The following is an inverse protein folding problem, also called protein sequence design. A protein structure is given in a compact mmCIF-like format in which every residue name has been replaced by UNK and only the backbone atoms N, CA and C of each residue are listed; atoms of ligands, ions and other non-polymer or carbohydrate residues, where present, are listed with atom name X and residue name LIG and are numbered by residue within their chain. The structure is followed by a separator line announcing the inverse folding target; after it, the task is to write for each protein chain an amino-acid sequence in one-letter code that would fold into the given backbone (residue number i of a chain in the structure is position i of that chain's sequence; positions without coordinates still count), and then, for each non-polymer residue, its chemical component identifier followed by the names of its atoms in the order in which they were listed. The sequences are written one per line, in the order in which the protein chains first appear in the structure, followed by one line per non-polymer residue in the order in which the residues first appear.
data_IF_930626755974
#
_entry.id   IF_930626755974
#
_cell.length_a   1.000
_cell.length_b   1.000
_cell.length_c   1.000
_cell.angle_alpha   90.00
_cell.angle_beta   90.00
_cell.angle_gamma   90.00
#
_symmetry.space_group_name_H-M   'P 1'
#
loop_
_entity.id
_entity.type
_entity.pdbx_description
1 polymer ?
#
# COMPACT_ATOMS: atom_id res chain seq x y z
N UNK A 1 -12.98 19.66 7.40
CA UNK A 1 -11.62 19.30 7.47
C UNK A 1 -10.56 19.03 8.42
N UNK A 2 -10.62 17.61 8.25
CA UNK A 2 -9.10 17.59 9.76
C UNK A 2 -8.05 17.76 9.17
N UNK A 3 -7.21 18.60 9.92
CA UNK A 3 -6.16 18.77 9.21
C UNK A 3 -4.42 17.76 9.62
N UNK A 4 -4.10 17.48 8.76
CA UNK A 4 -3.34 15.95 8.94
C UNK A 4 -2.46 16.50 10.53
N UNK A 5 -2.08 15.21 11.05
CA UNK A 5 -1.61 15.21 12.50
C UNK A 5 -0.14 14.80 11.82
N UNK A 6 0.70 15.60 12.29
CA UNK A 6 2.54 15.48 12.10
C UNK A 6 2.43 14.07 13.19
N UNK A 7 2.83 13.26 12.82
CA UNK A 7 4.00 12.02 13.25
C UNK A 7 5.11 12.07 13.38
N UNK A 8 5.64 11.18 14.26
CA UNK A 8 7.21 10.61 14.17
C UNK A 8 7.23 8.89 13.73
N UNK A 9 7.24 8.54 12.43
CA UNK A 9 7.64 7.04 12.26
C UNK A 9 8.87 6.80 11.96
N UNK A 10 9.43 5.57 12.39
CA UNK A 10 10.48 4.82 11.72
C UNK A 10 10.95 4.97 10.57
N UNK A 11 11.65 5.62 9.78
CA UNK A 11 12.04 5.74 8.62
C UNK A 11 13.27 6.08 8.28
N UNK A 12 14.39 5.11 7.76
CA UNK A 12 15.61 5.82 7.23
C UNK A 12 15.62 6.46 5.84
N UNK A 13 15.61 8.13 6.03
CA UNK A 13 15.79 8.89 5.40
C UNK A 13 17.11 8.21 4.62
N UNK A 14 16.88 7.76 2.80
CA UNK A 14 17.98 8.03 1.90
C UNK A 14 18.94 8.87 1.71
N UNK A 15 20.23 8.84 2.50
CA UNK A 15 20.76 10.39 2.36
C UNK A 15 20.76 11.47 1.63
N UNK A 16 19.62 12.00 1.42
CA UNK A 16 19.93 13.32 0.40
C UNK A 16 18.28 13.48 0.04
N UNK A 17 17.69 13.77 1.04
CA UNK A 17 16.16 13.77 0.80
C UNK A 17 15.81 14.72 1.76
N UNK A 18 15.16 16.15 1.86
CA UNK A 18 14.83 16.99 2.38
C UNK A 18 13.31 16.52 3.24
N UNK A 19 13.47 15.12 4.04
CA UNK A 19 12.25 14.72 4.29
C UNK A 19 10.85 15.69 4.32
N UNK A 20 9.86 15.82 4.14
CA UNK A 20 8.02 16.07 4.45
C UNK A 20 8.23 15.35 5.88
N UNK A 21 7.89 16.10 6.86
CA UNK A 21 6.87 14.98 8.06
C UNK A 21 5.97 14.10 7.47
N UNK A 22 5.95 12.78 8.64
CA UNK A 22 5.08 12.27 7.93
C UNK A 22 3.51 13.08 8.10
N UNK A 23 2.52 12.52 7.27
CA UNK A 23 0.63 12.98 7.81
C UNK A 23 -0.02 11.46 7.64
N UNK A 24 -0.81 11.69 7.87
CA UNK A 24 -1.88 10.34 8.05
C UNK A 24 -3.26 11.17 7.27
N UNK A 25 -4.02 10.01 6.96
CA UNK A 25 -5.58 10.11 6.54
C UNK A 25 -5.92 9.16 6.53
N UNK A 26 -7.44 9.15 6.43
CA UNK A 26 -8.99 7.62 7.03
C UNK A 26 -8.49 7.24 8.64
N UNK A 27 -8.16 8.02 9.43
CA UNK A 27 -7.99 8.08 11.07
C UNK A 27 -7.34 6.57 11.18
N UNK A 28 -5.87 6.19 10.63
CA UNK A 28 -5.24 5.24 11.25
C UNK A 28 -4.79 5.26 12.70
N UNK A 29 -5.24 3.83 13.27
CA UNK A 29 -4.59 3.84 14.74
C UNK A 29 -3.34 3.21 14.51
N UNK A 30 -2.10 3.84 14.82
CA UNK A 30 -0.96 3.30 14.34
C UNK A 30 -0.37 3.21 16.08
N UNK A 31 0.47 1.95 15.82
CA UNK A 31 1.10 1.51 17.19
C UNK A 31 2.77 1.18 16.67
N UNK A 32 3.60 2.00 16.87
CA UNK A 32 4.85 2.33 16.83
C UNK A 32 5.51 1.08 17.67
N UNK A 33 6.61 0.05 17.48
CA UNK A 33 7.27 -0.65 17.89
C UNK A 33 8.37 -0.51 18.04
N UNK A 34 9.06 -0.15 17.47
CA UNK A 34 10.30 0.34 17.45
C UNK A 34 10.81 1.60 16.42
N UNK A 35 12.40 2.16 16.08
CA UNK A 35 12.99 2.77 15.54
C UNK A 35 13.26 2.05 14.48
N UNK A 36 12.35 1.20 13.71
CA UNK A 36 12.39 0.43 12.41
C UNK A 36 10.93 -0.04 11.90
N UNK A 37 10.02 0.38 12.89
CA UNK A 37 8.68 -0.65 12.51
C UNK A 37 7.66 0.15 13.49
N UNK A 38 6.14 -0.47 12.69
CA UNK A 38 5.26 0.35 13.25
C UNK A 38 4.23 -0.41 12.49
N UNK A 39 2.27 -0.48 13.20
CA UNK A 39 1.16 -0.97 12.35
C UNK A 39 0.42 -0.15 12.29
N UNK A 40 -0.78 -0.25 11.26
CA UNK A 40 -1.53 0.39 10.86
C UNK A 40 -2.97 -0.61 11.29
N UNK A 41 -3.73 -0.85 12.16
CA UNK A 41 -4.64 -1.04 12.31
C UNK A 41 -6.12 -0.14 11.24
N UNK A 42 -6.66 -1.52 10.66
CA UNK A 42 -7.82 -0.92 9.96
C UNK A 42 -8.82 -1.60 10.22
N UNK A 43 -10.34 -0.76 10.26
CA UNK A 43 -11.60 -1.86 10.74
C UNK A 43 -11.90 -2.29 9.32
N UNK A 44 -13.20 -3.84 9.03
CA UNK A 44 -13.79 -3.25 8.15
C UNK A 44 -13.96 -2.68 7.38
N UNK A 45 -14.49 -2.85 5.83
CA UNK A 45 -15.34 -1.93 4.93
C UNK A 45 -14.50 -0.76 4.91
N UNK A 46 -13.19 -0.93 4.01
CA UNK A 46 -12.19 -0.10 4.03
C UNK A 46 -11.27 -0.58 3.12
N UNK A 47 -11.18 -0.41 1.73
CA UNK A 47 -10.54 -0.50 0.68
C UNK A 47 -10.05 1.04 -0.38
N UNK A 48 -9.43 0.36 -1.08
CA UNK A 48 -8.18 1.39 -2.57
C UNK A 48 -8.81 0.58 -3.28
N UNK A 49 -9.92 1.00 -4.31
CA UNK A 49 -10.21 0.37 -5.02
C UNK A 49 -11.63 1.29 -5.88
N UNK A 50 -11.54 1.14 -6.98
CA UNK A 50 -12.59 1.73 -8.29
C UNK A 50 -12.70 0.72 -9.38
N UNK A 51 -14.52 0.82 -8.96
CA UNK A 51 -14.67 -0.57 -10.12
C UNK A 51 -15.38 0.02 -10.94
N UNK A 52 -15.95 1.63 -10.83
CA UNK A 52 -16.64 1.91 -12.23
C UNK A 52 -16.38 3.61 -12.21
N UNK A 53 -17.03 4.17 -13.37
CA UNK A 53 -17.57 5.64 -13.52
C UNK A 53 -18.34 6.27 -12.40
N UNK A 54 -19.19 5.36 -11.49
CA UNK A 54 -20.17 6.08 -10.42
C UNK A 54 -18.87 6.99 -9.50
N UNK A 55 -19.07 8.61 -8.94
CA UNK A 55 -18.59 9.10 -8.23
C UNK A 55 -18.37 8.26 -7.10
N UNK A 56 -19.51 7.99 -6.42
CA UNK A 56 -19.99 7.22 -5.22
C UNK A 56 -18.96 5.58 -5.09
N UNK A 57 -18.71 5.36 -5.97
CA UNK A 57 -18.08 3.61 -5.95
C UNK A 57 -16.53 3.96 -6.31
N UNK A 58 -15.70 4.92 -5.75
CA UNK A 58 -14.06 5.18 -5.68
C UNK A 58 -14.30 5.14 -4.03
N UNK A 59 -13.64 3.94 -3.70
CA UNK A 59 -12.95 3.22 -2.66
C UNK A 59 -11.92 4.34 -2.33
N UNK A 60 -11.68 4.92 -1.66
CA UNK A 60 -10.52 5.39 -1.52
C UNK A 60 -10.45 5.54 0.80
N UNK A 61 -11.08 4.34 1.01
CA UNK A 61 -10.85 4.20 2.51
C UNK A 61 -10.25 3.86 3.12
N UNK A 62 -8.96 3.06 2.81
CA UNK A 62 -8.39 2.70 3.96
C UNK A 62 -7.31 3.32 4.56
N UNK A 63 -7.02 3.26 5.70
CA UNK A 63 -6.19 4.23 6.51
C UNK A 63 -4.63 3.92 6.06
N UNK A 64 -4.18 5.24 6.14
CA UNK A 64 -2.69 5.31 5.53
C UNK A 64 -1.85 6.18 6.07
N UNK A 65 -0.50 6.20 6.48
CA UNK A 65 0.09 7.18 6.42
C UNK A 65 1.55 7.99 5.65
N UNK A 66 1.49 8.28 5.10
CA UNK A 66 2.52 9.02 3.84
C UNK A 66 3.25 10.29 3.74
N UNK A 67 4.07 10.67 2.86
CA UNK A 67 4.82 11.72 2.83
C UNK A 67 4.73 12.21 1.53
N UNK A 68 4.64 13.78 1.48
CA UNK A 68 4.53 14.64 0.24
C UNK A 68 5.96 14.67 -0.68
N UNK A 69 6.32 13.93 -1.72
CA UNK A 69 7.61 14.03 -2.09
C UNK A 69 7.44 14.26 -3.99
N UNK A 70 8.36 15.65 -3.99
CA UNK A 70 8.25 15.79 -5.44
C UNK A 70 8.49 15.06 -6.36
N UNK A 71 7.75 14.93 -7.94
CA UNK A 71 7.79 13.84 -8.40
C UNK A 71 9.27 13.54 -8.91
N UNK A 72 10.06 14.56 -9.29
CA UNK A 72 11.25 14.70 -10.03
C UNK A 72 12.56 14.16 -8.81
N UNK A 73 12.08 14.18 -7.36
CA UNK A 73 12.73 14.27 -6.25
C UNK A 73 12.68 12.76 -5.91
N UNK A 74 11.28 11.47 -6.39
CA UNK A 74 11.18 10.44 -6.05
C UNK A 74 11.96 9.79 -6.62
N UNK A 75 12.54 8.60 -6.00
CA UNK A 75 13.19 7.57 -6.54
C UNK A 75 12.71 5.99 -6.65
N UNK A 76 12.45 6.16 -5.03
CA UNK A 76 11.52 4.71 -4.81
C UNK A 76 11.28 4.33 -3.25
N UNK A 77 10.47 4.17 -3.02
CA UNK A 77 10.04 3.33 -1.34
C UNK A 77 10.22 1.79 -1.70
N UNK A 78 10.88 1.45 -0.29
CA UNK A 78 10.38 0.06 -0.25
C UNK A 78 9.75 -0.06 1.48
N UNK A 79 9.48 -1.02 1.49
CA UNK A 79 8.70 -1.59 2.59
C UNK A 79 8.75 -2.81 3.28
N UNK A 80 8.86 -3.57 3.98
CA UNK A 80 8.52 -4.66 4.27
C UNK A 80 6.94 -4.99 5.32
N UNK A 81 6.50 -5.95 4.54
CA UNK A 81 4.72 -5.58 5.17
C UNK A 81 4.39 -6.93 5.80
N UNK A 82 3.85 -7.42 7.19
CA UNK A 82 3.60 -8.78 7.47
C UNK A 82 2.28 -8.46 8.76
N UNK A 83 1.35 -9.56 8.48
CA UNK A 83 -0.07 -9.39 9.02
C UNK A 83 -0.29 -10.97 9.18
N UNK A 84 -1.72 -11.23 9.88
CA UNK A 84 -2.13 -12.31 9.93
C UNK A 84 -3.71 -12.44 8.83
N UNK A 85 -2.90 -12.70 7.61
CA UNK A 85 -3.76 -12.27 6.56
C UNK A 85 -5.20 -13.79 6.52
N UNK A 86 -6.03 -13.17 6.76
CA UNK A 86 -7.12 -14.28 6.94
C UNK A 86 -8.18 -13.98 6.36
N UNK A 87 -8.87 -13.23 5.86
CA UNK A 87 -10.31 -12.58 5.23
C UNK A 87 -9.89 -12.37 3.33
N UNK A 88 -11.18 -12.78 3.14
CA UNK A 88 -10.96 -12.33 1.23
C UNK A 88 -10.58 -10.75 1.32
N UNK A 89 -9.78 -10.19 1.05
CA UNK A 89 -9.61 -8.96 0.39
C UNK A 89 -8.52 -8.30 1.76
N UNK A 90 -8.38 -8.82 2.50
CA UNK A 90 -7.29 -8.51 3.67
C UNK A 90 -5.97 -7.62 2.88
N UNK A 91 -5.93 -6.55 3.31
CA UNK A 91 -4.44 -5.74 2.00
C UNK A 91 -4.04 -4.85 3.07
N UNK A 92 -2.55 -5.52 2.48
CA UNK A 92 -1.92 -4.14 3.13
C UNK A 92 -0.36 -4.19 2.50
N UNK A 93 0.21 -2.63 2.15
CA UNK A 93 1.46 -2.40 1.47
C UNK A 93 1.68 -1.03 1.31
N UNK A 94 1.94 -0.58 -0.29
CA UNK A 94 2.63 0.65 -0.89
C UNK A 94 1.42 1.02 -1.50
N UNK A 95 1.49 2.53 -1.27
CA UNK A 95 0.37 3.24 -2.34
C UNK A 95 1.16 4.01 -2.47
N UNK A 96 1.21 4.64 -4.45
CA UNK A 96 1.68 5.97 -4.98
C UNK A 96 0.16 6.87 -5.38
N UNK A 97 0.38 7.90 -5.01
CA UNK A 97 -0.51 8.92 -5.32
C UNK A 97 -0.35 9.83 -5.98
N UNK A 98 -0.88 10.04 -7.07
CA UNK A 98 -0.58 11.16 -8.38
C UNK A 98 -2.10 12.36 -8.01
N UNK A 99 -1.46 13.92 -7.52
CA UNK A 99 -2.16 14.79 -7.55
C UNK A 99 -2.77 15.29 -8.69
N UNK A 100 -3.49 16.03 -8.97
CA UNK A 100 -4.34 16.58 -10.20
C UNK A 100 -5.92 16.50 -10.04
N UNK A 101 -6.73 16.47 -11.60
CA UNK A 101 -8.12 16.77 -11.55
C UNK A 101 -8.67 15.39 -10.37
N UNK A 102 -9.89 15.33 -10.10
CA UNK A 102 -10.67 14.21 -9.35
C UNK A 102 -11.16 13.12 -10.69
N UNK A 103 -11.27 11.90 -10.90
CA UNK A 103 -10.63 11.37 -9.30
C UNK A 103 -9.07 10.73 -9.74
N UNK A 104 -8.52 10.80 -8.70
CA UNK A 104 -6.89 10.89 -8.75
C UNK A 104 -6.79 9.71 -9.53
N UNK A 105 -5.23 9.72 -9.90
CA UNK A 105 -4.78 8.52 -10.51
C UNK A 105 -3.93 7.96 -9.33
N UNK A 106 -3.53 6.93 -9.45
CA UNK A 106 -2.69 6.04 -8.22
C UNK A 106 -2.41 4.53 -8.75
N UNK A 107 -1.56 4.44 -7.72
CA UNK A 107 -0.87 2.51 -7.95
C UNK A 107 -0.90 1.83 -6.36
N UNK A 108 -1.65 0.68 -6.52
CA UNK A 108 -1.79 0.40 -5.04
C UNK A 108 -0.81 -1.38 -5.07
N UNK A 109 0.10 -1.64 -4.19
CA UNK A 109 0.90 -2.67 -4.22
C UNK A 109 0.98 -3.30 -2.92
N UNK A 110 0.86 -4.20 -2.97
CA UNK A 110 1.34 -5.48 -1.25
C UNK A 110 0.87 -6.80 -1.37
N UNK A 111 1.00 -7.01 -0.31
CA UNK A 111 -0.04 -8.48 0.18
C UNK A 111 -1.84 -8.46 -0.16
N UNK A 112 -2.05 -9.47 -0.94
CA UNK A 112 -3.40 -8.85 -0.96
C UNK A 112 -3.92 -10.39 -0.75
N UNK A 113 -5.21 -10.91 -0.32
CA UNK A 113 -5.98 -12.24 -0.18
C UNK A 113 -6.96 -12.39 -1.19
N UNK A 114 -6.63 -13.43 -2.06
CA UNK A 114 -7.55 -13.43 -3.02
C UNK A 114 -7.67 -15.43 -3.20
N UNK A 115 -8.99 -15.76 -3.40
CA UNK A 115 -9.06 -17.12 -3.35
C UNK A 115 -8.01 -17.80 -1.87
N UNK A 116 -8.68 -17.70 -1.55
CA UNK A 116 -7.95 -18.08 0.45
C UNK A 116 -7.19 -18.37 0.64
N UNK A 117 -5.96 -17.61 -0.24
CA UNK A 117 -4.43 -17.27 0.16
C UNK A 117 -4.08 -15.39 -0.28
N UNK A 118 -2.69 -15.31 0.75
CA UNK A 118 -2.27 -14.27 0.05
C UNK A 118 -1.61 -14.69 -1.02
N UNK A 119 -1.65 -13.06 -1.73
CA UNK A 119 -1.55 -13.13 -3.28
C UNK A 119 -0.43 -12.10 -3.27
N UNK A 120 0.70 -11.65 -3.94
CA UNK A 120 1.18 -10.26 -4.56
C UNK A 120 -0.04 -9.66 -5.49
N UNK A 121 -0.57 -8.55 -4.41
CA UNK A 121 -1.86 -8.13 -5.38
C UNK A 121 -1.33 -6.62 -6.13
N UNK A 122 -1.57 -5.66 -7.57
CA UNK A 122 -0.85 -4.84 -7.60
C UNK A 122 -2.00 -4.02 -8.37
N UNK A 123 -2.63 -2.91 -8.44
CA UNK A 123 -3.44 -2.59 -8.88
C UNK A 123 -2.99 -1.02 -9.51
N UNK A 124 -3.25 -1.01 -10.83
CA UNK A 124 -3.19 0.71 -11.81
C UNK A 124 -4.65 1.45 -11.96
N UNK A 125 -4.28 2.46 -11.11
CA UNK A 125 -5.53 3.11 -11.33
C UNK A 125 -5.55 4.42 -12.31
N UNK A 126 -5.59 3.94 -13.45
CA UNK A 126 -5.82 5.43 -13.96
C UNK A 126 -6.99 5.98 -14.52
N UNK A 127 -7.97 5.47 -14.92
CA UNK A 127 -9.13 5.79 -15.13
C UNK A 127 -10.45 5.11 -13.61
N UNK A 128 -10.16 3.69 -14.26
CA UNK A 128 -10.36 2.73 -13.11
C UNK A 128 -9.39 1.63 -12.61
N UNK A 129 -10.15 0.47 -11.94
CA UNK A 129 -8.58 -0.43 -11.38
C UNK A 129 -8.79 -1.51 -11.73
N UNK A 130 -7.49 -1.30 -12.57
CA UNK A 130 -6.76 -2.56 -12.89
C UNK A 130 -5.70 -3.65 -12.39
N UNK A 131 -6.29 -4.55 -11.90
CA UNK A 131 -5.91 -5.84 -10.70
C UNK A 131 -4.92 -7.20 -11.17
N UNK A 132 -3.64 -7.31 -10.84
CA UNK A 132 -3.15 -8.41 -11.36
C UNK A 132 -2.73 -9.18 -10.03
N UNK A 133 -2.73 -10.23 -10.19
CA UNK A 133 -2.55 -11.05 -8.77
C UNK A 133 -0.69 -11.69 -9.10
N UNK A 134 0.19 -12.14 -8.16
CA UNK A 134 0.80 -13.02 -8.64
C UNK A 134 1.39 -13.97 -7.25
N UNK A 135 1.03 -15.12 -7.45
CA UNK A 135 0.92 -16.01 -6.26
C UNK A 135 2.61 -15.84 -5.48
N UNK A 136 2.56 -15.63 -4.22
CA UNK A 136 3.56 -15.52 -2.85
C UNK A 136 4.27 -16.98 -3.15
N UNK A 137 5.95 -16.79 -3.19
CA UNK A 137 6.39 -17.59 -2.73
C UNK A 137 7.85 -17.56 -1.34
N UNK A 138 8.16 -18.18 -0.55
CA UNK A 138 6.68 -19.74 -0.71
C UNK A 138 5.49 -19.48 0.10
N UNK A 139 5.12 -20.62 -0.45
CA UNK A 139 3.47 -20.53 -0.41
C UNK A 139 3.25 -20.67 0.75
N UNK A 140 1.69 -19.43 0.45
CA UNK A 140 1.50 -18.63 2.61
C UNK A 140 2.29 -18.64 2.94
N UNK A 141 3.67 -17.54 2.84
CA UNK A 141 4.14 -16.20 3.49
C UNK A 141 3.15 -15.47 3.38
N UNK A 142 3.64 -14.97 4.46
CA UNK A 142 2.66 -14.00 5.68
C UNK A 142 3.25 -12.61 5.40
N UNK A 143 4.64 -12.49 4.78
CA UNK A 143 5.57 -11.72 5.08
C UNK A 143 6.26 -11.58 3.68
N UNK A 144 6.28 -10.08 3.33
CA UNK A 144 7.05 -9.54 1.55
C UNK A 144 7.10 -8.22 2.09
N UNK A 145 8.85 -8.34 1.03
CA UNK A 145 9.31 -6.41 0.58
C UNK A 145 9.03 -6.34 -0.04
N UNK A 146 8.63 -5.33 -0.47
CA UNK A 146 7.77 -4.44 -1.78
C UNK A 146 8.90 -3.49 -1.77
N UNK A 147 9.05 -3.14 -3.49
CA UNK A 147 10.03 -1.94 -3.58
C UNK A 147 9.26 -1.32 -4.87
N UNK A 148 8.53 0.23 -4.81
CA UNK A 148 8.13 0.76 -6.10
C UNK A 148 9.55 2.03 -6.86
N UNK A 149 9.61 1.47 -7.43
CA UNK A 149 10.80 2.76 -8.03
C UNK A 149 10.15 3.57 -9.52
N UNK A 150 10.84 4.51 -9.70
CA UNK A 150 10.74 5.00 -10.67
C UNK A 150 12.03 5.11 -11.64
N UNK A 151 11.34 4.65 -13.03
CA UNK A 151 12.38 4.52 -14.03
C UNK A 151 11.94 5.62 -15.55
N UNK A 152 12.96 6.41 -15.30
CA UNK A 152 12.28 7.31 -16.53
C UNK A 152 11.22 7.67 -16.01
N UNK A 153 10.07 7.90 -17.31
CA UNK A 153 9.09 8.11 -17.50
C UNK A 153 8.07 7.29 -16.78
N UNK A 154 8.37 5.87 -16.54
CA UNK A 154 7.61 4.39 -15.85
C UNK A 154 8.11 4.53 -14.23
N UNK A 155 6.74 3.44 -13.75
CA UNK A 155 6.61 2.99 -12.58
C UNK A 155 6.94 1.93 -12.87
N UNK A 156 7.85 1.23 -11.94
CA UNK A 156 8.00 -0.34 -11.59
C UNK A 156 8.19 -0.30 -10.19
N UNK A 157 7.42 -1.82 -10.13
CA UNK A 157 7.02 -2.66 -8.93
C UNK A 157 7.87 -4.18 -8.58
N UNK A 158 8.47 -3.79 -7.78
CA UNK A 158 8.58 -5.44 -7.34
C UNK A 158 8.92 -6.12 -5.58
N UNK A 159 9.05 -7.01 -6.01
CA UNK A 159 9.14 -7.79 -4.64
C UNK A 159 10.85 -8.22 -3.89
N UNK A 160 11.04 -8.07 -2.82
CA UNK A 160 12.38 -9.18 -2.78
C UNK A 160 11.99 -10.87 -2.75
N UNK A 161 12.84 -11.19 -3.89
CA UNK A 161 12.39 -12.95 -3.22
C UNK A 161 13.33 -13.30 -2.52
N UNK A 162 13.20 -13.97 -1.32
CA UNK A 162 13.45 -15.02 0.31
C UNK A 162 14.04 -13.51 0.96
N UNK A 163 13.88 -14.53 1.96
CA UNK A 163 14.00 -13.94 3.51
C UNK A 163 15.31 -14.91 3.64
N UNK A 164 15.97 -16.01 2.74
CA UNK A 164 16.92 -16.64 3.42
C UNK A 164 18.09 -16.26 2.37
N UNK A 165 17.96 -15.82 1.26
CA UNK A 165 18.83 -15.61 -0.23
C UNK A 165 18.78 -14.16 -0.45
N UNK A 166 18.97 -13.62 0.45
CA UNK A 166 19.30 -11.81 0.04
C UNK A 166 19.96 -11.19 -1.48
N UNK A 167 20.49 -12.27 -1.93
CA UNK A 167 21.26 -12.34 -3.23
C UNK A 167 20.31 -12.78 -4.05
N UNK A 168 19.01 -13.11 -3.83
CA UNK A 168 18.33 -13.81 -4.99
C UNK A 168 17.81 -12.42 -5.63
N UNK A 169 18.02 -11.74 -5.47
CA UNK A 169 17.44 -10.30 -6.19
C UNK A 169 16.11 -9.71 -5.92
N UNK A 170 15.63 -8.51 -7.10
CA UNK A 170 14.16 -7.96 -7.33
C UNK A 170 13.64 -9.03 -8.19
N UNK A 171 12.07 -9.39 -7.82
CA UNK A 171 11.68 -10.03 -9.09
C UNK A 171 10.64 -8.61 -9.46
N UNK A 172 10.20 -8.41 -10.77
CA UNK A 172 9.64 -7.45 -11.11
C UNK A 172 7.79 -8.20 -11.22
N UNK A 173 7.13 -7.37 -10.78
CA UNK A 173 5.73 -7.49 -10.79
C UNK A 173 4.58 -7.01 -11.61
N UNK A 174 5.49 -5.56 -12.09
CA UNK A 174 4.15 -4.50 -12.81
C UNK A 174 5.24 -3.40 -13.46
N UNK A 175 5.48 -3.36 -14.99
CA UNK A 175 5.43 -2.25 -15.30
C UNK A 175 4.23 -1.03 -15.67
N UNK A 176 4.43 0.06 -14.95
CA UNK A 176 3.01 1.03 -15.47
C UNK A 176 3.54 2.08 -15.77
N UNK A 177 3.60 2.10 -17.16
CA UNK A 177 4.07 3.58 -18.22
C UNK A 177 3.98 4.33 -17.94
N UNK A 178 2.25 4.51 -17.44
CA UNK A 178 1.77 5.71 -17.95
C UNK A 178 1.92 6.79 -16.29
N UNK A 179 2.59 6.02 -15.96
CA UNK A 179 2.81 6.56 -14.49
C UNK A 179 3.04 8.05 -13.71
N UNK A 180 4.52 8.49 -15.15
CA UNK A 180 5.18 9.61 -14.68
C UNK A 180 4.86 10.56 -16.10
N UNK A 181 3.89 9.99 -17.16
CA UNK A 181 3.51 10.63 -18.48
C UNK A 181 2.38 12.02 -18.06
N UNK A 182 1.91 12.54 -19.22
CA UNK A 182 1.19 13.35 -19.15
C UNK A 182 1.35 14.94 -17.74
N UNK A 183 2.70 15.06 -17.77
CA UNK A 183 2.92 15.86 -16.83
C UNK A 183 3.00 15.75 -15.41
N UNK A 184 3.21 14.54 -14.83
CA UNK A 184 3.23 14.05 -14.02
C UNK A 184 4.23 13.45 -13.69
N UNK A 185 5.50 14.64 -14.12
CA UNK A 185 7.03 14.41 -13.89
C UNK A 185 7.73 15.71 -13.45
N UNK A 186 6.33 16.76 -13.28
CA UNK A 186 7.32 18.18 -13.43
C UNK A 186 7.52 18.30 -12.06
N UNK A 187 8.66 19.52 -12.17
CA UNK A 187 8.76 20.54 -11.05
C UNK A 187 7.89 20.66 -9.60
N UNK A 188 6.63 20.66 -10.14
CA UNK A 188 5.85 21.13 -9.06
C UNK A 188 5.07 20.49 -8.72
N UNK A 189 5.02 19.02 -9.01
CA UNK A 189 3.78 17.76 -9.07
C UNK A 189 4.57 17.32 -7.68
N UNK A 190 3.68 17.15 -6.43
CA UNK A 190 3.77 16.81 -5.58
C UNK A 190 3.07 15.46 -5.60
N UNK A 191 3.59 14.10 -5.18
CA UNK A 191 3.58 12.87 -4.76
C UNK A 191 2.36 12.49 -3.42
N UNK A 192 1.83 11.53 -3.18
CA UNK A 192 1.73 11.31 -1.72
C UNK A 192 2.49 9.86 -2.34
N UNK A 193 3.51 9.60 -1.34
CA UNK A 193 3.73 8.29 -1.32
C UNK A 193 3.92 7.96 -0.07
N UNK A 194 3.13 6.56 0.09
CA UNK A 194 2.51 6.27 1.71
C UNK A 194 2.55 4.54 1.87
N UNK A 195 2.57 4.36 2.95
CA UNK A 195 1.75 2.80 3.07
C UNK A 195 0.57 2.42 3.39
N UNK A 196 -0.30 1.45 3.84
CA UNK A 196 -1.87 1.53 3.90
C UNK A 196 -2.06 0.03 4.27
N UNK A 197 -3.46 0.45 5.11
CA UNK A 197 -4.03 -1.09 5.53
C UNK A 197 -5.36 -1.27 5.07
N UNK A 198 -6.06 -2.28 4.28
CA UNK A 198 -7.14 -2.20 4.12
C UNK A 198 -7.98 -3.71 4.05
N UNK A 199 -9.46 -3.73 4.87
CA UNK A 199 -9.93 -4.96 5.24
C UNK A 199 -11.61 -4.60 4.79
N UNK A 200 -11.75 -5.21 3.52
CA UNK A 200 -12.85 -5.06 2.37
C UNK A 200 -13.82 -5.12 2.93
N UNK A 201 -13.64 -6.68 3.27
CA UNK A 201 -14.71 -7.53 4.07
C UNK A 201 -15.16 -8.12 5.43
N UNK A 202 -15.97 -8.40 6.11
CA UNK A 202 -16.33 -8.39 7.16
C UNK A 202 -15.56 -10.22 7.46
N UNK A 203 -15.24 -10.57 8.67
CA UNK A 203 -14.30 -12.22 8.46
C UNK A 203 -16.01 -13.20 8.47
N UNK A 204 -15.50 -14.13 7.98
CA UNK A 204 -16.52 -15.30 8.18
C UNK A 204 -16.45 -15.76 9.84
N UNK A 205 -17.44 -16.28 10.33
CA UNK A 205 -17.09 -17.30 11.49
C UNK A 205 -17.45 -18.74 11.23
N UNK A 206 -16.86 -19.55 11.94
CA UNK A 206 -16.69 -20.98 11.90
C UNK A 206 -18.35 -21.22 12.17
N UNK A 207 -18.67 -22.70 11.26
CA UNK A 207 -19.70 -22.82 11.12
C UNK A 207 -19.85 -23.92 12.18
N UNK A 208 -19.82 -23.58 14.11
CA UNK A 208 -20.22 -24.28 14.55
C UNK A 208 -21.39 -23.61 15.41
N UNK A 209 -21.54 -22.62 15.38
CA UNK A 209 -23.03 -22.43 15.62
C UNK A 209 -23.85 -21.68 14.61
N UNK A 210 -25.49 -21.76 14.32
CA UNK A 210 -26.57 -22.13 13.39
C UNK A 210 -26.67 -20.44 13.85
N UNK A 211 -25.82 -19.29 13.89
CA UNK A 211 -25.99 -17.99 13.89
C UNK A 211 -25.23 -17.08 13.51
N UNK A 212 -25.34 -16.86 12.23
CA UNK A 212 -24.06 -15.73 11.34
C UNK A 212 -24.26 -14.22 12.28
N UNK A 213 -22.98 -14.24 12.94
CA UNK A 213 -22.63 -12.60 13.11
C UNK A 213 -21.57 -12.34 12.42
N UNK A 214 -21.64 -11.06 12.00
CA UNK A 214 -20.22 -10.86 11.04
C UNK A 214 -19.22 -10.25 12.38
N UNK A 215 -18.38 -10.53 12.14
CA UNK A 215 -16.92 -9.48 13.79
C UNK A 215 -16.83 -8.55 12.94
N UNK A 216 -16.69 -7.89 13.91
CA UNK A 216 -16.21 -6.16 13.23
C UNK A 216 -14.64 -6.37 14.07
N UNK A 217 -14.10 -7.26 14.08
CA UNK A 217 -12.48 -7.35 14.04
C UNK A 217 -11.44 -6.75 12.69
N UNK A 218 -10.71 -5.33 13.16
CA UNK A 218 -10.15 -5.24 12.09
C UNK A 218 -8.80 -6.21 12.12
N UNK A 219 -8.08 -5.46 11.15
CA UNK A 219 -6.54 -5.92 10.97
C UNK A 219 -5.48 -4.82 10.89
N UNK A 220 -4.61 -5.74 11.77
CA UNK A 220 -2.94 -5.32 12.30
C UNK A 220 -2.21 -5.28 10.77
N UNK A 221 -1.93 -4.59 10.20
CA UNK A 221 -0.77 -4.71 9.09
C UNK A 221 0.31 -4.11 9.73
N UNK A 222 1.31 -4.51 9.86
CA UNK A 222 2.95 -4.64 10.48
C UNK A 222 4.12 -3.84 8.97
N UNK A 223 4.21 -2.89 9.25
CA UNK A 223 5.75 -2.49 8.16
C UNK A 223 6.74 -2.18 9.06
N UNK A 224 7.74 -2.86 8.22
CA UNK A 224 9.44 -2.55 8.85
C UNK A 224 10.09 -2.73 7.62
N UNK A 225 11.59 -1.82 8.05
CA UNK A 225 12.96 -1.31 7.16
C UNK A 225 12.12 -0.23 5.81
N UNK A 226 10.91 0.46 6.10
CA UNK A 226 10.60 1.74 5.28
C UNK A 226 11.73 2.54 5.11
N UNK A 227 11.79 2.52 3.82
CA UNK A 227 12.93 3.68 3.55
C UNK A 227 11.92 4.19 1.94
N UNK A 228 12.73 5.67 2.14
CA UNK A 228 11.85 6.23 1.16
C UNK A 228 13.28 7.00 0.65
N UNK A 229 13.56 7.18 -1.17
CA UNK A 229 14.82 7.72 -1.76
C UNK A 229 14.11 8.61 -2.90
#
# INVERSE_FOLDING_TARGET
MSHPKHISLPATIGSNTSSSAWKTLNHPEIHVKDHKSFSITTPPATDLWRPNAEPKSDNFTVPYVYREIKANKFTSIAVTVNADWKTRYDQGGIAIIFPGPKPLKWVKTGIEVENGAPQYGIVGTYAFSDWSLSPIQPQNATTARFIVERSGSEMWVYVLNDAKNPDAGRYPLREVTWAFLEGRAGDDVVLQVRVYAGKPTYSAISSTTYSAISSTEGLEVNFSDLVIV
#
